data_IF_001526636795
#
_entry.id   IF_001526636795
#
_cell.length_a   1.000
_cell.length_b   1.000
_cell.length_c   1.000
_cell.angle_alpha   90.00
_cell.angle_beta   90.00
_cell.angle_gamma   90.00
#
_symmetry.space_group_name_H-M   'P 1'
#
loop_
_entity.id
_entity.type
_entity.pdbx_description
1 polymer ?
#
# COMPACT_ATOMS: atom_id res chain seq x y z
N UNK A 1 47.03 -0.68 -14.73
CA UNK A 1 45.77 -1.06 -14.54
C UNK A 1 45.01 -0.64 -13.42
N UNK A 2 44.06 -0.15 -13.12
CA UNK A 2 43.45 0.19 -11.51
C UNK A 2 42.92 -0.49 -10.87
N UNK A 3 43.43 -0.80 -9.77
CA UNK A 3 42.57 -2.13 -8.95
C UNK A 3 41.20 -1.25 -8.62
N UNK A 4 40.31 -2.23 -8.36
CA UNK A 4 39.13 -2.18 -7.64
C UNK A 4 39.00 -2.23 -6.22
N UNK A 5 37.98 -0.91 -6.15
CA UNK A 5 37.77 -0.54 -4.98
C UNK A 5 36.19 -0.85 -4.51
N UNK A 6 36.17 -1.56 -3.49
CA UNK A 6 34.80 -1.76 -2.99
C UNK A 6 34.07 -0.88 -2.44
N UNK A 7 32.82 -0.23 -3.02
CA UNK A 7 32.04 1.06 -2.65
C UNK A 7 32.71 1.98 -3.24
N UNK A 8 33.56 1.71 -4.19
CA UNK A 8 34.18 3.08 -4.65
C UNK A 8 33.90 2.94 -6.47
N UNK A 9 34.14 1.91 -6.73
CA UNK A 9 34.32 1.72 -8.11
C UNK A 9 33.11 0.36 -8.78
N UNK A 10 32.71 1.02 -10.05
CA UNK A 10 31.38 0.39 -10.54
C UNK A 10 30.37 1.16 -10.22
N UNK A 11 28.96 0.60 -9.61
CA UNK A 11 28.18 1.78 -9.23
C UNK A 11 27.35 1.60 -7.82
N UNK A 12 28.67 2.96 -6.81
CA UNK A 12 28.92 3.01 -5.82
C UNK A 12 27.07 3.12 -4.97
N UNK A 13 26.32 3.88 -5.73
CA UNK A 13 24.74 3.99 -4.96
C UNK A 13 24.00 2.54 -5.25
N UNK A 14 24.63 1.66 -5.72
CA UNK A 14 23.90 0.14 -6.24
C UNK A 14 22.83 0.25 -7.06
N UNK A 15 21.66 -0.60 -6.96
CA UNK A 15 20.53 -0.53 -8.10
C UNK A 15 19.62 0.44 -6.98
N UNK A 16 18.56 1.60 -7.68
CA UNK A 16 18.54 2.11 -6.83
C UNK A 16 17.06 1.34 -6.18
N UNK A 17 16.89 2.01 -4.62
CA UNK A 17 15.99 1.51 -3.99
C UNK A 17 14.32 1.56 -4.48
N UNK A 18 14.01 0.48 -4.81
CA UNK A 18 12.06 0.60 -5.16
C UNK A 18 11.93 0.82 -6.51
N UNK A 19 13.05 0.45 -7.28
CA UNK A 19 12.65 -0.30 -8.90
C UNK A 19 12.54 -1.58 -9.15
N UNK A 20 11.08 -1.87 -9.94
CA UNK A 20 10.40 -2.92 -9.78
C UNK A 20 11.66 -3.24 -10.94
N UNK A 21 11.85 -4.87 -10.84
CA UNK A 21 12.30 -5.79 -11.66
C UNK A 21 11.75 -5.75 -13.27
N UNK A 22 12.86 -5.71 -13.86
CA UNK A 22 12.70 -5.11 -15.44
C UNK A 22 11.64 -5.96 -16.56
N UNK A 23 11.96 -7.42 -16.05
CA UNK A 23 10.99 -8.67 -15.77
C UNK A 23 9.70 -8.22 -15.80
N UNK A 24 9.14 -7.75 -14.14
CA UNK A 24 8.00 -7.20 -13.81
C UNK A 24 7.37 -6.06 -14.45
N UNK A 25 7.95 -5.26 -14.71
CA UNK A 25 7.31 -3.79 -15.34
C UNK A 25 7.10 -4.70 -16.90
N UNK A 26 7.93 -4.93 -17.82
CA UNK A 26 7.93 -5.59 -19.05
C UNK A 26 6.27 -6.73 -19.32
N UNK A 27 5.97 -7.36 -18.16
CA UNK A 27 4.90 -7.95 -18.08
C UNK A 27 3.78 -7.50 -17.47
N UNK A 28 3.55 -6.76 -16.70
CA UNK A 28 2.76 -4.80 -16.00
C UNK A 28 2.23 -4.90 -17.88
N UNK A 29 2.83 -4.22 -18.28
CA UNK A 29 2.95 -3.22 -19.89
C UNK A 29 2.48 -4.21 -20.46
N UNK A 30 2.72 -5.46 -21.20
CA UNK A 30 1.74 -6.49 -21.97
C UNK A 30 0.46 -6.42 -21.27
N UNK A 31 0.23 -6.78 -19.95
CA UNK A 31 -0.92 -6.93 -19.54
C UNK A 31 -1.66 -5.78 -19.48
N UNK A 32 -1.57 -4.55 -19.20
CA UNK A 32 -2.17 -3.40 -19.20
C UNK A 32 -2.59 -3.14 -21.13
N UNK A 33 -1.30 -3.78 -22.89
CA UNK A 33 -1.82 -3.47 -23.56
C UNK A 33 -3.10 -4.26 -23.99
N UNK A 34 -2.68 -5.83 -23.13
CA UNK A 34 -3.95 -7.04 -23.46
C UNK A 34 -5.37 -6.30 -23.28
N UNK A 35 -5.19 -5.42 -22.04
CA UNK A 35 -6.59 -5.12 -21.69
C UNK A 35 -6.93 -3.82 -22.42
N UNK A 36 -6.04 -2.99 -22.86
CA UNK A 36 -6.25 -2.01 -23.46
C UNK A 36 -7.33 -2.38 -24.85
N UNK A 37 -6.49 -3.44 -25.59
CA UNK A 37 -6.91 -4.18 -26.81
C UNK A 37 -8.47 -4.61 -26.52
N UNK A 38 -8.48 -5.05 -25.85
CA UNK A 38 -9.96 -5.90 -24.77
C UNK A 38 -10.98 -4.87 -24.58
N UNK A 39 -11.43 -3.67 -24.08
CA UNK A 39 -11.63 -2.83 -23.40
C UNK A 39 -13.18 -3.18 -24.20
N UNK A 40 -13.15 -3.04 -25.28
CA UNK A 40 -14.48 -3.24 -26.30
C UNK A 40 -14.93 -4.43 -26.07
N UNK A 41 -14.48 -4.96 -25.92
CA UNK A 41 -14.91 -6.84 -25.91
C UNK A 41 -15.70 -6.25 -24.51
N UNK A 42 -15.22 -5.96 -23.42
CA UNK A 42 -15.18 -6.24 -21.71
C UNK A 42 -16.94 -5.57 -21.79
N UNK A 43 -16.96 -4.43 -22.33
CA UNK A 43 -17.81 -3.55 -22.23
C UNK A 43 -19.09 -3.92 -22.97
N UNK A 44 -18.89 -4.93 -24.15
CA UNK A 44 -20.00 -6.20 -24.64
C UNK A 44 -20.05 -7.01 -23.57
N UNK A 45 -19.34 -7.35 -22.78
CA UNK A 45 -20.06 -8.64 -21.93
C UNK A 45 -20.56 -8.15 -21.17
N UNK A 46 -19.83 -7.26 -20.41
CA UNK A 46 -20.86 -6.17 -19.13
C UNK A 46 -22.13 -5.98 -19.68
N UNK A 47 -22.73 -5.63 -21.09
CA UNK A 47 -24.11 -5.60 -21.58
C UNK A 47 -24.82 -6.84 -21.50
N UNK A 48 -24.14 -7.49 -21.67
CA UNK A 48 -24.65 -9.17 -21.56
C UNK A 48 -25.27 -9.70 -20.24
N UNK A 49 -24.78 -9.43 -19.45
CA UNK A 49 -24.63 -9.74 -18.20
C UNK A 49 -26.19 -9.36 -17.28
N UNK A 50 -26.35 -10.29 -16.24
CA UNK A 50 -27.66 -9.49 -15.73
C UNK A 50 -27.32 -8.57 -14.91
N UNK A 51 -28.15 -7.49 -14.43
CA UNK A 51 -28.39 -6.35 -13.49
C UNK A 51 -27.12 -6.83 -12.39
N UNK A 52 -27.58 -7.87 -11.43
CA UNK A 52 -26.87 -8.46 -10.61
C UNK A 52 -25.13 -8.52 -10.93
N UNK A 53 -25.61 -9.64 -11.53
CA UNK A 53 -23.89 -9.96 -11.97
C UNK A 53 -23.04 -8.72 -12.51
N UNK A 54 -23.43 -7.75 -13.35
CA UNK A 54 -22.96 -6.43 -13.87
C UNK A 54 -22.37 -5.46 -12.81
N UNK A 55 -23.34 -5.45 -11.45
CA UNK A 55 -22.72 -4.70 -10.32
C UNK A 55 -21.68 -5.29 -9.78
N UNK A 56 -22.23 -6.90 -9.44
CA UNK A 56 -20.87 -7.36 -8.39
C UNK A 56 -19.37 -7.91 -9.43
N UNK A 57 -19.42 -7.72 -10.60
CA UNK A 57 -17.84 -7.66 -11.70
C UNK A 57 -17.64 -6.13 -11.34
N UNK A 58 -18.63 -5.33 -11.21
CA UNK A 58 -18.04 -3.42 -11.34
C UNK A 58 -17.14 -3.66 -9.87
N UNK A 59 -17.97 -3.91 -8.61
CA UNK A 59 -17.69 -3.78 -7.58
C UNK A 59 -16.30 -4.48 -7.09
N UNK A 60 -15.81 -5.88 -8.24
CA UNK A 60 -14.34 -6.48 -7.76
C UNK A 60 -13.37 -5.92 -8.57
N UNK A 61 -13.93 -4.95 -9.68
CA UNK A 61 -12.88 -4.32 -10.39
C UNK A 61 -12.55 -3.09 -9.56
N UNK A 62 -13.20 -2.39 -8.67
CA UNK A 62 -13.25 -1.22 -7.72
C UNK A 62 -12.30 -1.27 -7.25
N UNK A 63 -11.61 -2.78 -6.16
CA UNK A 63 -11.15 -3.19 -5.53
C UNK A 63 -9.52 -3.08 -6.34
N UNK A 64 -9.44 -3.05 -7.23
CA UNK A 64 -8.20 -3.07 -7.85
C UNK A 64 -7.67 -1.16 -8.39
N UNK A 65 -8.80 -0.71 -8.72
CA UNK A 65 -8.38 0.47 -8.88
C UNK A 65 -8.40 1.72 -7.49
N UNK A 66 -9.70 1.68 -6.85
CA UNK A 66 -9.21 2.28 -5.43
C UNK A 66 -8.54 1.95 -4.42
N UNK A 67 -7.54 2.52 -4.04
CA UNK A 67 -6.73 2.08 -2.85
C UNK A 67 -8.01 1.89 -1.80
N UNK A 68 -7.92 0.66 -1.02
CA UNK A 68 -8.90 0.38 0.02
C UNK A 68 -8.36 1.20 0.73
N UNK A 69 -9.63 1.26 1.84
CA UNK A 69 -9.75 2.06 2.98
C UNK A 69 -8.75 1.51 3.95
N UNK A 70 -7.43 2.19 4.06
CA UNK A 70 -6.73 1.12 4.74
C UNK A 70 -7.26 1.93 6.31
N UNK A 71 -7.95 1.37 7.18
CA UNK A 71 -8.77 1.74 8.43
C UNK A 71 -7.27 0.89 9.34
N UNK A 72 -6.27 2.24 9.02
CA UNK A 72 -5.08 2.35 10.54
C UNK A 72 -5.52 2.97 11.61
N UNK A 73 -6.66 2.36 12.22
CA UNK A 73 -7.06 2.45 13.59
C UNK A 73 -5.90 2.54 14.25
N UNK A 74 -5.31 4.24 14.43
CA UNK A 74 -3.80 3.78 15.65
C UNK A 74 -4.80 4.26 16.93
N UNK A 75 -4.80 2.83 17.25
CA UNK A 75 -5.28 3.23 19.27
C UNK A 75 -4.12 3.57 19.49
N UNK A 76 -4.16 4.83 19.89
CA UNK A 76 -3.25 5.70 20.49
C UNK A 76 -3.34 5.27 22.12
N UNK A 77 -2.99 4.40 22.55
CA UNK A 77 -3.16 4.00 24.15
C UNK A 77 -2.13 4.94 24.98
N UNK A 78 -2.53 6.12 24.74
CA UNK A 78 -2.32 7.04 25.46
C UNK A 78 -2.60 7.08 27.78
N UNK A 79 -3.56 5.60 27.53
CA UNK A 79 -3.81 5.67 28.64
C UNK A 79 -2.90 5.82 30.33
N UNK A 80 -3.35 7.08 30.53
CA UNK A 80 -2.10 7.42 32.16
C UNK A 80 -2.77 5.59 32.98
N UNK A 81 -1.69 5.07 33.20
CA UNK A 81 -1.52 3.58 34.47
C UNK A 81 -2.73 4.34 35.53
N UNK A 82 -3.33 3.94 36.13
CA UNK A 82 -3.87 4.12 37.53
C UNK A 82 -3.32 4.58 38.54
N UNK A 83 -1.98 3.71 38.09
CA UNK A 83 -0.67 4.68 39.20
C UNK A 83 -0.42 5.99 38.89
N UNK A 84 -0.43 6.40 37.90
CA UNK A 84 0.03 7.82 37.41
C UNK A 84 -0.71 8.66 37.96
N UNK A 85 -1.87 8.03 37.98
CA UNK A 85 -3.40 9.27 38.78
C UNK A 85 -3.39 8.75 40.52
N UNK A 86 -3.27 8.02 41.00
CA UNK A 86 -2.65 7.79 42.31
C UNK A 86 -1.32 8.67 42.44
N UNK A 87 -0.42 8.70 41.89
CA UNK A 87 0.84 9.45 42.23
C UNK A 87 0.29 10.93 42.39
N UNK A 88 -0.14 11.51 41.04
CA UNK A 88 -0.57 13.00 41.15
C UNK A 88 -1.50 13.46 42.26
N UNK A 89 -2.58 12.35 43.25
CA UNK A 89 -2.82 12.71 44.11
C UNK A 89 -2.29 12.50 45.92
N UNK A 90 -1.66 11.54 45.54
CA UNK A 90 -0.38 11.67 47.05
C UNK A 90 0.48 12.90 46.93
N UNK A 91 0.75 13.00 45.82
CA UNK A 91 1.53 14.30 45.82
C UNK A 91 1.04 15.82 46.61
N UNK A 92 -0.20 15.71 46.23
CA UNK A 92 -0.59 16.80 46.75
C UNK A 92 -1.52 16.88 48.33
N UNK A 93 -1.05 15.94 48.84
CA UNK A 93 -1.35 15.55 50.59
C UNK A 93 -0.71 16.20 51.20
N UNK A 94 0.59 16.80 51.27
CA UNK A 94 1.36 17.07 51.98
C UNK A 94 2.48 18.82 52.24
N UNK A 95 0.91 19.29 52.44
CA UNK A 95 1.26 20.84 52.83
C UNK A 95 0.39 21.32 53.27
N UNK A 96 0.45 21.01 54.44
CA UNK A 96 0.05 21.88 56.19
C UNK A 96 0.07 20.76 57.42
#
# INVERSE_FOLDING_TARGET
MGKFQEGKSGNPKGRPKGVKDKITQKALESFACIIDDNLDGIKKDLKKLTSKERIDVIMKLTDYFLPKATTNISIDNSEKTIEDTLKDLSDNGDSK
#
